data_IF_812649883632
#
_entry.id   IF_812649883632
#
_cell.length_a   1.000
_cell.length_b   1.000
_cell.length_c   1.000
_cell.angle_alpha   90.00
_cell.angle_beta   90.00
_cell.angle_gamma   90.00
#
_symmetry.space_group_name_H-M   'P 1'
#
loop_
_entity.id
_entity.type
_entity.pdbx_description
1 polymer ?
#
# COMPACT_ATOMS: atom_id res chain seq x y z
N UNK A 1 19.42 46.16 19.91
CA UNK A 1 18.95 44.61 19.54
C UNK A 1 18.12 44.51 18.38
N UNK A 2 18.03 43.99 17.54
CA UNK A 2 16.75 44.01 16.48
C UNK A 2 15.81 43.17 16.56
N UNK A 3 14.08 43.43 16.63
CA UNK A 3 13.66 42.23 17.34
C UNK A 3 13.81 41.40 16.50
N UNK A 4 13.62 39.78 16.55
CA UNK A 4 13.64 38.53 15.87
C UNK A 4 12.07 38.60 14.94
N UNK A 5 12.30 38.70 14.01
CA UNK A 5 10.59 38.73 13.29
C UNK A 5 10.68 36.76 13.28
N UNK A 6 9.18 36.61 14.17
CA UNK A 6 8.87 35.38 13.78
C UNK A 6 8.14 35.13 12.67
N UNK A 7 8.69 33.93 11.96
CA UNK A 7 8.31 33.31 10.68
C UNK A 7 7.46 32.55 11.05
N UNK A 8 5.82 33.41 10.85
CA UNK A 8 4.86 32.41 10.95
C UNK A 8 4.65 31.82 9.73
N UNK A 9 4.86 30.24 9.62
CA UNK A 9 4.82 28.93 8.93
C UNK A 9 3.21 29.35 8.73
N UNK A 10 2.95 29.35 7.48
CA UNK A 10 1.34 29.71 7.05
C UNK A 10 1.48 27.99 6.57
N UNK A 11 0.57 27.34 7.59
CA UNK A 11 0.13 25.63 7.11
C UNK A 11 -1.32 26.10 6.25
N UNK A 12 -2.15 27.09 5.54
CA UNK A 12 -2.53 26.72 5.14
C UNK A 12 -2.65 27.20 3.39
N UNK A 13 -1.52 27.30 3.12
CA UNK A 13 -1.31 27.85 1.60
C UNK A 13 -1.41 25.98 0.65
N UNK A 14 -0.97 25.04 1.54
CA UNK A 14 -1.07 23.88 0.70
C UNK A 14 -2.72 23.42 0.34
N UNK A 15 -3.27 23.58 1.51
CA UNK A 15 -4.44 23.35 1.47
C UNK A 15 -5.43 23.61 0.25
N UNK A 16 -5.13 25.35 0.25
CA UNK A 16 -6.01 26.24 -0.82
C UNK A 16 -5.25 25.62 -2.35
N UNK A 17 -4.12 25.37 -2.86
CA UNK A 17 -3.50 24.84 -3.65
C UNK A 17 -4.02 23.33 -4.16
N UNK A 18 -4.44 22.78 -3.38
CA UNK A 18 -5.45 21.58 -3.87
C UNK A 18 -6.07 20.92 -4.01
N UNK A 19 -7.06 21.88 -3.64
CA UNK A 19 -8.30 22.47 -4.72
C UNK A 19 -8.60 22.91 -4.95
N UNK A 20 -7.60 23.68 -6.35
CA UNK A 20 -7.54 24.58 -7.41
C UNK A 20 -7.97 23.12 -8.14
N UNK A 21 -8.95 23.82 -9.85
CA UNK A 21 -9.30 22.60 -10.61
C UNK A 21 -8.26 22.44 -11.46
N UNK A 22 -7.45 22.79 -11.20
CA UNK A 22 -5.81 22.27 -12.36
C UNK A 22 -5.15 20.68 -11.59
N UNK A 23 -5.28 21.24 -10.38
CA UNK A 23 -4.65 20.43 -9.35
C UNK A 23 -5.55 18.91 -9.08
N UNK A 24 -6.81 19.12 -8.66
CA UNK A 24 -8.27 18.43 -8.90
C UNK A 24 -8.14 17.05 -10.23
N UNK A 25 -8.17 18.09 -11.19
CA UNK A 25 -8.42 17.30 -12.77
C UNK A 25 -7.16 16.36 -13.30
N UNK A 26 -5.98 17.05 -12.70
CA UNK A 26 -4.55 16.36 -13.37
C UNK A 26 -4.45 15.06 -12.72
N UNK A 27 -4.97 13.89 -13.90
CA UNK A 27 -5.07 12.43 -13.70
C UNK A 27 -3.35 12.23 -13.22
N UNK A 28 -2.83 11.41 -11.98
CA UNK A 28 -1.81 11.31 -11.44
C UNK A 28 -0.71 10.04 -12.46
N UNK A 29 0.35 10.10 -12.43
CA UNK A 29 1.29 9.89 -13.51
C UNK A 29 1.04 8.02 -12.97
N UNK A 30 0.58 7.69 -12.03
CA UNK A 30 0.48 6.10 -11.59
C UNK A 30 -0.85 5.71 -12.18
N UNK A 31 -2.13 6.28 -12.37
CA UNK A 31 -2.89 6.13 -13.00
C UNK A 31 -2.91 6.15 -14.33
N UNK A 32 -1.69 7.44 -15.20
CA UNK A 32 -1.90 7.19 -16.74
C UNK A 32 -1.51 5.62 -17.30
N UNK A 33 -0.44 5.35 -16.26
CA UNK A 33 0.93 4.09 -16.42
C UNK A 33 0.03 2.99 -16.53
N UNK A 34 -0.98 2.71 -15.23
CA UNK A 34 -2.33 1.95 -15.37
C UNK A 34 -2.76 1.66 -16.36
N UNK A 35 -3.25 2.45 -16.93
CA UNK A 35 -4.26 2.25 -18.10
C UNK A 35 -3.60 2.69 -18.81
N UNK A 36 -2.31 3.02 -19.46
CA UNK A 36 -1.70 2.46 -20.70
C UNK A 36 -1.89 1.08 -20.65
N UNK A 37 -1.00 0.49 -20.17
CA UNK A 37 -1.20 -1.16 -19.96
C UNK A 37 -2.35 -2.05 -19.74
N UNK A 38 -3.76 -1.01 -20.49
CA UNK A 38 -4.66 -1.81 -20.02
C UNK A 38 -5.72 -2.35 -18.81
N UNK A 39 -4.83 -1.88 -17.37
CA UNK A 39 -5.06 -2.10 -16.22
C UNK A 39 -6.52 -0.77 -15.70
N UNK A 40 -7.24 -1.35 -14.61
CA UNK A 40 -7.63 -0.21 -13.77
C UNK A 40 -7.41 0.14 -12.48
N UNK A 41 -7.24 0.81 -11.91
CA UNK A 41 -6.64 0.88 -10.34
C UNK A 41 -8.04 1.17 -9.38
N UNK A 42 -7.86 0.57 -8.38
CA UNK A 42 -8.67 0.21 -7.07
C UNK A 42 -8.33 1.21 -6.22
N UNK A 43 -8.21 2.44 -5.70
CA UNK A 43 -7.95 3.08 -4.80
C UNK A 43 -8.98 3.00 -3.58
N UNK A 44 -8.29 2.79 -2.44
CA UNK A 44 -8.63 1.84 -1.24
C UNK A 44 -8.53 3.02 -0.08
N UNK A 45 -9.56 4.01 0.86
CA UNK A 45 -9.35 4.52 1.39
C UNK A 45 -8.37 4.77 2.46
N UNK A 46 -7.67 6.04 2.79
CA UNK A 46 -6.34 5.52 3.94
C UNK A 46 -7.06 5.74 4.76
N UNK A 47 -5.76 4.56 5.83
CA UNK A 47 -5.84 3.76 6.83
C UNK A 47 -6.68 2.85 7.20
N UNK A 48 -7.11 2.13 6.23
CA UNK A 48 -8.15 0.87 6.27
C UNK A 48 -7.82 -0.43 5.47
N UNK A 49 -6.21 -0.51 6.19
CA UNK A 49 -5.57 -1.81 5.28
C UNK A 49 -7.14 -3.18 5.65
N UNK A 50 -7.89 -3.33 6.21
CA UNK A 50 -8.85 -4.10 6.49
C UNK A 50 -9.93 -3.99 4.94
N UNK A 51 -9.41 -3.03 4.17
CA UNK A 51 -10.21 -3.32 3.33
C UNK A 51 -9.10 -4.01 1.77
N UNK A 52 -7.48 -4.29 2.27
CA UNK A 52 -6.67 -4.77 1.56
C UNK A 52 -6.74 -5.71 1.40
N UNK A 53 -7.13 -6.58 0.25
CA UNK A 53 -7.07 -8.28 0.16
C UNK A 53 -5.63 -8.90 0.16
N UNK A 54 -4.66 -8.12 -0.05
CA UNK A 54 -3.58 -8.39 0.03
C UNK A 54 -2.77 -8.55 1.74
N UNK A 55 -3.54 -8.07 2.93
CA UNK A 55 -3.47 -8.15 4.29
C UNK A 55 -3.81 -9.39 4.67
N UNK A 56 -5.18 -10.22 4.28
CA UNK A 56 -5.57 -11.36 4.27
C UNK A 56 -4.38 -12.67 4.19
N UNK A 57 -3.87 -12.03 3.16
CA UNK A 57 -2.96 -13.37 2.13
C UNK A 57 -1.93 -13.40 2.44
N UNK A 58 -0.92 -11.54 3.27
CA UNK A 58 -0.14 -11.31 4.01
C UNK A 58 0.41 -12.30 5.34
N UNK A 59 -1.54 -12.48 5.93
CA UNK A 59 -1.92 -13.12 6.92
C UNK A 59 -1.61 -14.52 7.01
N UNK A 60 -2.36 -15.02 6.14
CA UNK A 60 -2.48 -16.74 5.53
C UNK A 60 -0.87 -17.01 5.64
N UNK A 61 -0.20 -16.28 4.88
CA UNK A 61 1.87 -16.89 4.20
C UNK A 61 2.40 -16.58 5.77
N UNK A 62 1.85 -15.54 6.30
CA UNK A 62 2.84 -15.44 7.41
C UNK A 62 2.49 -16.47 8.66
N UNK A 63 1.31 -17.08 9.04
CA UNK A 63 0.75 -18.12 9.56
C UNK A 63 1.32 -19.36 9.48
N UNK A 64 1.65 -19.70 7.83
CA UNK A 64 2.31 -20.98 8.14
C UNK A 64 4.02 -20.92 8.11
N UNK A 65 4.51 -19.73 7.52
CA UNK A 65 5.93 -19.41 7.82
C UNK A 65 5.98 -19.67 9.25
N UNK A 66 5.50 -19.52 9.65
CA UNK A 66 5.89 -19.51 11.29
C UNK A 66 5.58 -20.93 12.23
N UNK A 67 5.04 -21.78 11.43
CA UNK A 67 5.09 -23.38 11.56
C UNK A 67 6.34 -24.12 11.46
N UNK A 68 7.10 -23.56 10.63
CA UNK A 68 8.02 -24.12 10.17
C UNK A 68 9.35 -23.68 10.99
N UNK A 69 10.24 -24.46 11.06
CA UNK A 69 11.84 -24.30 12.04
C UNK A 69 12.64 -24.00 11.18
N UNK A 70 13.73 -22.47 11.49
CA UNK A 70 14.71 -22.04 10.58
C UNK A 70 15.78 -21.72 11.11
N UNK A 71 16.36 -22.48 10.31
CA UNK A 71 17.84 -22.30 11.24
C UNK A 71 18.74 -21.74 10.90
N UNK A 72 18.51 -21.35 9.65
CA UNK A 72 19.60 -20.37 8.19
C UNK A 72 19.09 -19.08 7.89
N UNK A 73 18.84 -18.50 7.18
CA UNK A 73 18.44 -17.49 6.20
C UNK A 73 18.22 -17.63 5.22
N UNK A 74 18.67 -18.81 4.69
CA UNK A 74 18.47 -19.52 3.58
C UNK A 74 16.83 -20.38 3.38
N UNK A 75 16.94 -21.35 4.63
CA UNK A 75 15.66 -22.03 4.87
C UNK A 75 14.45 -20.57 5.44
N UNK A 76 14.94 -19.66 5.96
CA UNK A 76 13.92 -18.78 5.70
C UNK A 76 13.35 -18.07 5.05
N UNK A 77 14.33 -17.84 3.60
CA UNK A 77 13.61 -17.66 1.90
C UNK A 77 13.02 -18.31 2.06
N UNK A 78 12.97 -19.44 2.06
CA UNK A 78 12.91 -21.34 1.08
C UNK A 78 11.44 -21.26 1.52
N UNK A 79 11.27 -21.21 3.02
CA UNK A 79 9.92 -21.14 3.65
C UNK A 79 8.80 -19.91 3.39
N UNK A 80 9.41 -18.77 3.49
CA UNK A 80 8.91 -17.99 3.01
C UNK A 80 8.38 -18.25 1.39
N UNK A 81 9.04 -18.51 0.56
CA UNK A 81 8.56 -18.86 -1.06
C UNK A 81 7.39 -19.58 -0.75
N UNK A 82 7.96 -20.87 0.12
CA UNK A 82 7.04 -22.21 -0.04
C UNK A 82 5.55 -21.65 0.34
N UNK A 83 5.70 -20.53 1.64
CA UNK A 83 4.23 -20.47 2.77
C UNK A 83 3.86 -19.09 1.71
N UNK A 84 4.26 -18.44 0.71
CA UNK A 84 3.42 -17.43 -0.31
C UNK A 84 3.14 -18.64 -1.77
N UNK A 85 4.20 -19.59 -2.15
CA UNK A 85 3.06 -20.38 -3.18
C UNK A 85 1.98 -21.56 -2.51
N UNK A 86 2.31 -21.57 -1.39
CA UNK A 86 1.26 -22.70 -0.44
C UNK A 86 -0.24 -22.65 -0.79
N UNK A 87 -0.85 -20.73 -0.98
CA UNK A 87 -1.75 -20.54 -0.61
C UNK A 87 -2.51 -20.66 -2.16
N UNK A 88 -3.88 -21.80 -1.44
CA UNK A 88 -5.00 -22.09 -3.11
C UNK A 88 -5.64 -20.56 -3.08
N UNK A 89 -5.94 -21.03 -4.65
CA UNK A 89 -6.45 -19.74 -5.09
C UNK A 89 -8.10 -19.89 -4.73
N UNK A 90 -8.79 -20.39 -4.46
CA UNK A 90 -9.82 -20.92 -4.15
C UNK A 90 -10.27 -19.66 -2.56
N UNK A 91 -8.85 -19.92 -1.27
CA UNK A 91 -8.61 -19.02 -0.68
C UNK A 91 -7.92 -17.81 -1.18
N UNK A 92 -7.55 -17.18 -1.49
CA UNK A 92 -7.42 -16.35 -2.26
C UNK A 92 -8.34 -15.63 -2.88
N UNK A 93 -9.48 -16.20 -3.39
CA UNK A 93 -10.92 -15.56 -3.91
C UNK A 93 -11.88 -15.14 -2.57
N UNK A 94 -11.97 -16.28 -1.73
CA UNK A 94 -12.24 -15.24 -0.71
C UNK A 94 -12.05 -13.92 -0.14
N UNK A 95 -10.72 -13.91 -0.27
CA UNK A 95 -10.67 -12.67 0.66
C UNK A 95 -11.26 -11.67 -0.80
N UNK A 96 -11.61 -11.32 -1.69
CA UNK A 96 -11.82 -10.56 -2.55
C UNK A 96 -13.46 -10.41 -2.63
N UNK A 97 -14.27 -11.47 -1.70
CA UNK A 97 -16.12 -11.68 -1.60
C UNK A 97 -16.51 -10.62 -0.75
#
# INVERSE_FOLDING_TARGET
>A
MPPKKKVKRNISSNLRLSKQEDFTNQISVLKTVIREAGHECIFLPKFHCELNPIEMYWGWAKYRYRQVDKNTFQQAKDAASEALNACPAEVIRRFIN
#
